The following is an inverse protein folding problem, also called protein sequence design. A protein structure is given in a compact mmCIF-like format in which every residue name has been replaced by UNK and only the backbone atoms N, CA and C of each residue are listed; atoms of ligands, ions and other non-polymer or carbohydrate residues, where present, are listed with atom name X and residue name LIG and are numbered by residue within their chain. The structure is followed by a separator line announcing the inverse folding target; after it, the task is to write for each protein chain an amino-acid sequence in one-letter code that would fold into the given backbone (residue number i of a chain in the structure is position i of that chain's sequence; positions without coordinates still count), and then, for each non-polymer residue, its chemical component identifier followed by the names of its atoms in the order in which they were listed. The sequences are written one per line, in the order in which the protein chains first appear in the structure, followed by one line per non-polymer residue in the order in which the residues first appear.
data_IF_935734598277
#
_entry.id   IF_935734598277
#
_cell.length_a   1.000
_cell.length_b   1.000
_cell.length_c   1.000
_cell.angle_alpha   90.00
_cell.angle_beta   90.00
_cell.angle_gamma   90.00
#
_symmetry.space_group_name_H-M   'P 1'
#
loop_
_entity.id
_entity.type
_entity.pdbx_description
1 polymer ?
#
# COMPACT_ATOMS: atom_id res chain seq x y z
N UNK A 1 -8.98 -4.97 -12.09
CA UNK A 1 -8.54 -5.75 -12.62
C UNK A 1 -8.57 -5.89 -14.28
N UNK A 2 -9.88 -6.22 -15.00
CA UNK A 2 -9.82 -6.45 -16.28
C UNK A 2 -8.94 -5.99 -17.44
N UNK A 3 -8.57 -4.46 -17.27
CA UNK A 3 -7.45 -4.66 -18.06
C UNK A 3 -6.13 -4.97 -18.38
N UNK A 4 -5.84 -5.46 -17.02
CA UNK A 4 -4.92 -5.91 -17.24
C UNK A 4 -4.43 -7.73 -17.15
N UNK A 5 -6.02 -8.48 -17.21
CA UNK A 5 -6.05 -9.88 -17.17
C UNK A 5 -5.61 -10.55 -18.66
N UNK A 6 -5.43 -9.86 -19.39
CA UNK A 6 -4.41 -10.38 -20.34
C UNK A 6 -3.16 -10.53 -20.35
N UNK A 7 -2.61 -9.85 -18.92
CA UNK A 7 -1.05 -10.39 -18.95
C UNK A 7 -1.20 -10.74 -17.68
N UNK A 8 -1.85 -11.26 -17.07
CA UNK A 8 -1.76 -11.81 -15.71
C UNK A 8 -0.91 -12.70 -15.08
N UNK A 9 -0.64 -13.11 -15.97
CA UNK A 9 0.28 -14.38 -16.47
C UNK A 9 1.39 -14.55 -16.94
N UNK A 10 1.50 -13.52 -17.12
CA UNK A 10 3.12 -13.27 -17.52
C UNK A 10 3.71 -13.03 -16.58
N UNK A 11 5.14 -13.38 -17.42
CA UNK A 11 6.85 -13.03 -16.11
C UNK A 11 6.88 -11.38 -16.00
N UNK A 12 7.72 -10.73 -15.06
CA UNK A 12 7.95 -9.74 -14.91
C UNK A 12 9.55 -9.84 -15.96
N UNK A 13 9.20 -8.13 -16.43
CA UNK A 13 10.44 -7.94 -17.42
C UNK A 13 10.58 -9.12 -18.83
N UNK A 14 9.59 -9.57 -19.17
CA UNK A 14 9.20 -10.69 -20.11
C UNK A 14 7.79 -10.38 -21.15
N UNK A 15 7.22 -9.48 -20.75
CA UNK A 15 5.24 -8.97 -21.12
C UNK A 15 6.34 -8.23 -22.46
N UNK A 16 4.54 -8.63 -23.13
CA UNK A 16 4.88 -8.44 -24.33
C UNK A 16 4.83 -6.59 -24.71
N UNK A 17 4.97 -6.54 -26.29
CA UNK A 17 5.02 -4.90 -26.46
C UNK A 17 3.44 -4.08 -26.30
N UNK A 18 2.43 -4.89 -26.32
CA UNK A 18 1.40 -4.61 -25.87
C UNK A 18 1.21 -3.83 -24.56
N UNK A 19 1.93 -4.41 -23.79
CA UNK A 19 1.90 -4.08 -22.03
C UNK A 19 2.45 -3.17 -22.25
N UNK A 20 3.49 -2.53 -22.83
CA UNK A 20 4.47 -1.58 -22.41
C UNK A 20 3.78 -0.82 -23.00
N UNK A 21 3.52 -0.22 -23.71
CA UNK A 21 2.70 0.40 -25.05
C UNK A 21 1.22 1.40 -24.22
N UNK A 22 0.66 -0.10 -23.44
CA UNK A 22 -0.19 0.33 -22.74
C UNK A 22 0.04 1.26 -21.13
N UNK A 23 1.47 0.58 -20.74
CA UNK A 23 1.65 1.73 -19.62
C UNK A 23 2.41 2.90 -19.99
N UNK A 24 2.60 2.91 -21.19
CA UNK A 24 3.41 4.25 -21.61
C UNK A 24 2.35 4.98 -21.86
N UNK A 25 1.06 4.82 -22.70
CA UNK A 25 -0.06 5.73 -22.57
C UNK A 25 -0.53 6.25 -21.35
N UNK A 26 -0.80 5.05 -19.98
CA UNK A 26 -1.08 5.60 -19.26
C UNK A 26 -0.39 6.49 -18.36
N UNK A 27 1.09 6.49 -18.58
CA UNK A 27 2.44 7.25 -17.59
C UNK A 27 2.00 8.43 -18.14
N UNK A 28 1.85 8.27 -19.69
CA UNK A 28 2.42 10.02 -20.62
C UNK A 28 0.74 11.05 -20.21
N UNK A 29 -0.52 9.93 -19.99
CA UNK A 29 -1.68 10.56 -19.63
C UNK A 29 -1.28 11.73 -18.39
N UNK A 30 -0.76 10.99 -17.20
CA UNK A 30 -0.40 11.49 -15.87
C UNK A 30 0.22 12.73 -15.72
N UNK A 31 1.39 12.15 -16.69
CA UNK A 31 1.96 13.32 -16.91
C UNK A 31 1.74 14.53 -17.56
N UNK A 32 1.03 14.54 -18.45
CA UNK A 32 0.24 15.22 -18.69
C UNK A 32 -0.64 16.09 -18.10
N UNK A 33 -1.48 15.63 -17.35
CA UNK A 33 -2.32 15.85 -16.08
C UNK A 33 -1.03 16.93 -14.87
N UNK A 34 -0.01 16.12 -14.45
CA UNK A 34 0.96 17.14 -13.96
C UNK A 34 1.39 18.00 -14.20
N UNK A 35 1.98 18.43 -15.42
CA UNK A 35 1.99 19.59 -16.59
C UNK A 35 1.32 20.59 -16.71
N UNK A 36 0.07 20.30 -16.09
CA UNK A 36 -1.57 21.04 -16.44
C UNK A 36 -1.17 21.89 -14.71
N UNK A 37 -1.09 21.05 -13.87
CA UNK A 37 -0.82 21.61 -12.86
C UNK A 37 0.22 22.66 -12.22
N UNK A 38 1.48 21.62 -12.74
CA UNK A 38 2.76 22.04 -12.59
C UNK A 38 3.66 22.39 -13.98
N UNK A 39 2.56 23.53 -14.65
CA UNK A 39 4.20 23.66 -16.12
C UNK A 39 5.35 23.44 -15.83
N UNK A 40 5.82 24.60 -14.77
CA UNK A 40 7.13 24.67 -14.90
C UNK A 40 8.20 23.04 -14.70
N UNK A 41 7.57 21.93 -14.54
CA UNK A 41 8.12 20.49 -14.13
C UNK A 41 8.37 20.01 -15.89
N UNK A 42 7.71 20.79 -16.91
CA UNK A 42 7.41 20.14 -18.19
C UNK A 42 8.98 20.36 -18.65
N UNK A 43 9.57 19.29 -19.23
CA UNK A 43 11.01 18.84 -19.74
C UNK A 43 12.27 18.67 -18.68
N UNK A 44 11.50 18.97 -17.33
CA UNK A 44 12.53 18.74 -16.69
C UNK A 44 12.66 17.55 -15.80
N UNK A 45 11.18 15.95 -16.33
CA UNK A 45 11.31 15.16 -15.44
C UNK A 45 12.28 13.90 -16.41
N UNK A 46 13.41 13.38 -15.70
CA UNK A 46 14.52 13.08 -16.31
C UNK A 46 14.04 11.16 -16.50
N UNK A 47 13.07 10.87 -15.92
CA UNK A 47 12.50 9.29 -14.98
C UNK A 47 11.20 9.26 -14.77
N UNK A 48 10.70 7.98 -15.11
CA UNK A 48 9.28 8.25 -14.31
C UNK A 48 8.92 6.51 -14.65
N UNK A 49 8.23 6.15 -14.09
CA UNK A 49 7.84 4.63 -13.81
C UNK A 49 6.66 4.76 -13.71
N UNK A 50 5.60 3.44 -14.17
CA UNK A 50 3.83 3.37 -13.90
C UNK A 50 4.22 1.90 -12.93
N UNK A 51 3.86 1.91 -11.89
CA UNK A 51 3.21 0.70 -11.17
C UNK A 51 1.89 0.12 -11.67
N UNK A 52 1.90 -1.16 -11.71
CA UNK A 52 0.41 -1.85 -12.27
C UNK A 52 0.00 -2.67 -11.07
N UNK A 53 -1.22 -3.24 -11.46
CA UNK A 53 -1.18 -4.34 -10.44
C UNK A 53 -0.23 -5.75 -10.95
N UNK A 54 0.04 -5.83 -11.58
CA UNK A 54 0.99 -6.56 -12.30
C UNK A 54 2.49 -6.54 -11.53
N UNK A 55 2.57 -5.22 -11.23
CA UNK A 55 3.98 -4.57 -10.85
C UNK A 55 3.84 -5.05 -9.34
N UNK A 56 2.74 -4.50 -8.35
CA UNK A 56 2.49 -4.87 -7.03
C UNK A 56 2.38 -6.59 -7.07
N UNK A 57 1.28 -7.11 -7.31
CA UNK A 57 1.26 -8.94 -7.76
C UNK A 57 3.19 -9.53 -7.75
N UNK A 58 4.05 -9.05 -8.52
CA UNK A 58 5.17 -9.68 -8.27
C UNK A 58 5.93 -9.63 -7.21
N UNK A 59 6.15 -8.07 -6.95
CA UNK A 59 7.42 -7.36 -5.51
C UNK A 59 6.76 -8.28 -4.45
N UNK A 60 5.04 -8.00 -4.16
CA UNK A 60 4.37 -7.89 -2.99
C UNK A 60 3.96 -9.03 -2.94
N UNK A 61 3.38 -10.20 -3.77
CA UNK A 61 3.10 -10.99 -3.91
C UNK A 61 1.25 -10.61 -3.27
N UNK A 62 0.93 -9.98 -3.79
CA UNK A 62 -0.76 -9.90 -3.73
C UNK A 62 -1.50 -10.81 -5.13
N UNK A 63 -2.23 -11.66 -4.72
CA UNK A 63 -2.80 -12.68 -5.53
C UNK A 63 -3.49 -11.65 -6.80
N UNK A 64 -4.45 -10.65 -6.19
CA UNK A 64 -5.07 -9.81 -7.35
C UNK A 64 -4.10 -8.38 -8.08
N UNK A 65 -2.73 -7.77 -7.19
CA UNK A 65 -2.08 -7.14 -7.25
C UNK A 65 -2.79 -5.88 -6.68
N UNK A 66 -3.42 -6.27 -5.62
CA UNK A 66 -4.14 -5.15 -4.43
C UNK A 66 -3.27 -4.16 -3.89
N UNK A 67 -3.12 -3.18 -3.87
CA UNK A 67 -1.92 -2.04 -3.30
C UNK A 67 -2.55 -1.79 -1.53
N UNK A 68 -3.54 -1.83 -1.25
CA UNK A 68 -3.84 -1.62 0.41
C UNK A 68 -4.33 -2.36 0.98
N UNK A 69 -4.28 -4.15 0.94
CA UNK A 69 -4.50 -5.00 1.10
C UNK A 69 -6.21 -5.27 1.34
N UNK A 70 -6.62 -5.60 2.36
CA UNK A 70 -8.27 -5.45 2.92
C UNK A 70 -8.76 -4.02 2.13
N UNK A 71 -10.41 -4.45 1.93
CA UNK A 71 -10.85 -3.59 1.49
C UNK A 71 -11.50 -2.20 2.72
N UNK A 72 -11.39 -1.28 2.70
CA UNK A 72 -11.46 -0.02 3.60
C UNK A 72 -12.99 0.17 3.17
N UNK A 73 -13.91 -0.79 3.68
CA UNK A 73 -15.30 -0.24 3.46
C UNK A 73 -15.79 -0.14 5.63
N UNK A 74 -16.75 0.16 5.60
CA UNK A 74 -17.57 0.17 7.02
C UNK A 74 -17.55 -0.85 7.54
N UNK A 75 -18.18 -1.91 6.69
CA UNK A 75 -17.74 -3.33 7.21
C UNK A 75 -16.62 -4.27 8.00
N UNK A 76 -15.68 -3.45 7.28
CA UNK A 76 -13.98 -3.86 7.58
C UNK A 76 -14.23 -3.74 9.14
N UNK A 77 -14.22 -2.31 9.21
CA UNK A 77 -13.98 -1.34 10.57
C UNK A 77 -15.12 -1.87 11.53
N UNK A 78 -15.68 -2.49 11.47
CA UNK A 78 -16.93 -3.35 12.07
C UNK A 78 -16.12 -4.89 12.87
N UNK A 79 -15.38 -5.06 12.01
CA UNK A 79 -15.16 -6.25 12.24
C UNK A 79 -14.28 -6.56 13.69
N UNK A 80 -14.66 -7.24 14.96
CA UNK A 80 -14.30 -7.29 15.93
C UNK A 80 -12.98 -8.46 15.88
N UNK A 81 -12.71 -9.28 15.39
CA UNK A 81 -11.49 -9.93 15.19
C UNK A 81 -9.97 -9.24 14.09
N UNK A 82 -10.27 -8.16 13.02
CA UNK A 82 -9.54 -7.31 12.83
C UNK A 82 -8.35 -6.30 14.27
N UNK A 83 -8.39 -6.71 15.61
CA UNK A 83 -7.58 -6.40 16.11
C UNK A 83 -5.85 -6.97 16.42
N UNK A 84 -5.32 -6.35 16.93
CA UNK A 84 -3.91 -7.12 17.42
C UNK A 84 -3.86 -8.57 17.67
N UNK A 85 -4.65 -8.50 19.03
CA UNK A 85 -4.47 -9.62 19.57
C UNK A 85 -5.49 -10.44 18.99
N UNK A 86 -4.93 -11.79 18.84
CA UNK A 86 -5.94 -12.41 18.09
C UNK A 86 -6.41 -13.90 19.40
N UNK A 87 -7.29 -14.79 19.24
CA UNK A 87 -8.16 -15.95 19.47
C UNK A 87 -6.61 -17.48 20.14
N UNK A 88 -5.80 -16.98 19.07
CA UNK A 88 -4.70 -17.90 19.15
C UNK A 88 -3.63 -17.71 19.74
N UNK A 89 -3.06 -18.38 21.39
CA UNK A 89 -2.24 -17.98 22.01
C UNK A 89 -0.89 -17.53 21.59
N UNK A 90 0.25 -16.46 21.65
CA UNK A 90 1.35 -15.78 21.20
C UNK A 90 1.02 -15.56 19.71
N UNK A 91 0.04 -15.37 19.30
CA UNK A 91 -0.09 -14.85 17.77
C UNK A 91 -1.01 -13.32 17.71
N UNK A 92 -0.41 -12.51 17.88
CA UNK A 92 -0.64 -11.03 16.99
C UNK A 92 -0.59 -10.68 14.94
N UNK A 93 -1.73 -9.54 15.18
CA UNK A 93 -1.53 -9.28 14.10
C UNK A 93 -1.21 -7.86 14.19
N UNK A 94 -0.50 -7.40 12.82
CA UNK A 94 0.09 -5.98 12.68
C UNK A 94 -0.05 -5.25 11.31
N UNK A 95 0.38 -4.20 11.28
CA UNK A 95 0.09 -4.05 9.54
C UNK A 95 -1.00 -2.43 9.47
N UNK A 96 -1.33 -2.44 7.98
CA UNK A 96 -2.33 -1.70 7.38
C UNK A 96 -3.39 -2.20 7.87
N UNK A 97 -3.83 -3.79 7.96
CA UNK A 97 -5.02 -4.16 7.64
C UNK A 97 -5.86 -4.29 9.27
N UNK A 98 -4.84 -4.07 9.90
CA UNK A 98 -6.05 -3.62 11.53
C UNK A 98 -6.23 -2.38 11.79
N UNK A 99 -5.55 -1.46 11.04
CA UNK A 99 -5.63 -0.35 11.56
C UNK A 99 -6.05 0.40 9.95
N UNK A 100 -5.06 1.23 9.44
CA UNK A 100 -6.09 1.56 7.75
C UNK A 100 -4.61 1.43 6.61
N UNK A 101 -5.20 1.61 5.71
CA UNK A 101 -4.16 1.80 4.65
C UNK A 101 -2.89 3.17 4.93
N UNK A 102 -2.22 2.51 4.47
CA UNK A 102 -0.72 4.23 4.23
C UNK A 102 0.41 3.37 5.29
N UNK A 103 1.54 4.12 5.33
CA UNK A 103 2.59 3.67 5.76
C UNK A 103 2.68 4.26 7.28
N UNK A 104 1.98 5.33 7.68
CA UNK A 104 2.00 6.10 9.02
C UNK A 104 1.43 5.33 9.91
N UNK A 105 0.15 4.52 9.16
CA UNK A 105 -0.72 3.44 9.92
C UNK A 105 -0.30 2.22 10.24
N UNK A 106 0.33 1.78 9.11
CA UNK A 106 1.21 0.57 9.31
C UNK A 106 2.39 0.58 10.49
N UNK A 107 3.10 1.77 10.64
CA UNK A 107 3.74 2.00 11.81
C UNK A 107 3.06 2.31 12.85
N UNK A 108 2.19 2.50 12.68
CA UNK A 108 0.90 3.18 14.61
C UNK A 108 0.44 1.76 14.54
N UNK A 109 0.37 0.30 13.62
CA UNK A 109 -0.21 -0.38 13.86
C UNK A 109 0.55 -1.51 14.83
N UNK A 110 2.31 -1.17 14.90
CA UNK A 110 3.36 -1.66 15.56
C UNK A 110 3.31 -1.47 16.86
N UNK A 111 2.82 0.01 17.27
CA UNK A 111 2.69 0.44 18.34
C UNK A 111 1.41 -0.06 19.31
N UNK A 112 0.73 -0.06 18.34
CA UNK A 112 -1.18 -1.13 19.02
C UNK A 112 -0.92 -2.74 19.20
N UNK A 113 0.35 -3.19 18.25
CA UNK A 113 0.24 -4.55 18.50
C UNK A 113 1.48 -4.60 19.55
N UNK A 114 2.30 -3.49 19.76
CA UNK A 114 3.43 -3.71 21.01
C UNK A 114 2.46 -3.82 21.99
N UNK A 115 1.57 -2.62 22.57
CA UNK A 115 0.81 -2.81 23.81
C UNK A 115 -0.10 -3.95 23.82
N UNK A 116 -0.66 -4.52 23.19
CA UNK A 116 -1.46 -5.80 23.26
C UNK A 116 -0.62 -6.91 23.48
N UNK A 117 0.72 -6.79 22.91
CA UNK A 117 1.64 -7.72 23.55
C UNK A 117 2.22 -8.06 24.88
N UNK A 118 2.65 -6.42 25.32
CA UNK A 118 3.00 -5.50 26.38
C UNK A 118 1.96 -5.60 27.56
N UNK A 119 0.79 -5.32 27.10
CA UNK A 119 0.06 -5.09 28.47
C UNK A 119 0.50 -3.94 28.46
N UNK A 120 0.66 -2.68 27.79
CA UNK A 120 1.52 -1.41 28.62
C UNK A 120 0.99 -0.52 27.58
N UNK A 121 0.63 0.84 28.13
CA UNK A 121 0.20 1.95 27.57
C UNK A 121 1.46 2.72 26.96
N UNK A 122 2.12 1.79 25.36
CA UNK A 122 3.14 1.97 24.94
C UNK A 122 2.75 3.68 23.95
N UNK A 123 1.19 3.71 23.81
CA UNK A 123 0.82 4.97 23.34
C UNK A 123 1.16 6.27 24.49
N UNK A 124 1.23 6.03 25.67
CA UNK A 124 1.52 7.86 26.69
C UNK A 124 3.07 7.41 25.97
N UNK A 125 3.91 6.51 26.26
CA UNK A 125 5.03 6.61 25.90
C UNK A 125 5.37 7.08 25.04
N UNK A 126 5.41 6.75 23.93
CA UNK A 126 5.54 6.90 22.96
C UNK A 126 4.96 9.06 22.43
N UNK A 127 4.04 9.14 23.06
CA UNK A 127 3.69 10.35 22.99
C UNK A 127 4.24 11.54 23.86
N UNK A 128 5.18 10.72 24.85
CA UNK A 128 5.61 11.56 25.76
C UNK A 128 7.14 12.13 25.43
N UNK A 129 7.82 11.01 24.63
CA UNK A 129 8.81 11.20 24.38
C UNK A 129 8.68 12.23 22.72
N UNK A 130 8.15 12.12 22.23
CA UNK A 130 7.39 13.26 21.24
C UNK A 130 7.54 14.30 21.00
N UNK A 131 7.12 14.58 22.62
CA UNK A 131 7.48 16.39 22.93
C UNK A 131 8.78 17.02 23.64
N UNK A 132 9.86 15.91 23.46
CA UNK A 132 11.15 16.37 23.86
C UNK A 132 11.56 17.08 22.71
N UNK A 133 11.52 16.45 21.60
CA UNK A 133 12.30 17.39 20.34
C UNK A 133 12.05 18.67 20.13
#
# INVERSE_FOLDING_TARGET
YEPFDKWKNSTWMKRDEDYVAMKEKIAQRLLNELYKQLPHLKGKIEHYELSTPLTTKHFINYQEGEIYGLDHTPKRFRQRFLKPRTPIKNFYLTGQDIVTAGVAAALFSGVIATAAITRKNIIKKVMQHSLIV
#
